data_IF_387572861176
#
_entry.id   IF_387572861176
#
_cell.length_a   1.000
_cell.length_b   1.000
_cell.length_c   1.000
_cell.angle_alpha   90.00
_cell.angle_beta   90.00
_cell.angle_gamma   90.00
#
_symmetry.space_group_name_H-M   'P 1'
#
loop_
_entity.id
_entity.type
_entity.pdbx_description
1 polymer ?
#
# COMPACT_ATOMS: atom_id res chain seq x y z
N UNK A 1 -2.25 20.80 14.65
CA UNK A 1 -1.92 19.46 15.20
C UNK A 1 -1.45 18.81 14.14
N UNK A 2 -0.25 18.16 13.88
CA UNK A 2 0.15 17.74 12.30
C UNK A 2 -0.80 16.50 12.42
N UNK A 3 -1.60 16.10 11.15
CA UNK A 3 -2.28 15.28 10.98
C UNK A 3 -1.58 13.34 11.04
N UNK A 4 -2.11 12.64 11.34
CA UNK A 4 -1.60 11.34 11.29
C UNK A 4 -2.64 10.14 10.89
N UNK A 5 -2.14 9.62 9.74
CA UNK A 5 -3.00 8.52 9.30
C UNK A 5 -2.15 7.01 9.18
N UNK A 6 -3.27 6.41 8.30
CA UNK A 6 -3.05 4.92 7.95
C UNK A 6 -2.55 4.30 6.78
N UNK A 7 -2.01 3.87 5.92
CA UNK A 7 -1.68 3.53 4.84
C UNK A 7 -1.84 1.71 5.02
N UNK A 8 -2.92 1.01 4.39
CA UNK A 8 -3.04 -0.38 4.80
C UNK A 8 -2.65 -1.09 3.01
N UNK A 9 -2.34 -1.84 3.26
CA UNK A 9 -1.60 -2.60 1.82
C UNK A 9 -2.01 -4.20 2.54
N UNK A 10 -2.81 -5.02 1.61
CA UNK A 10 -2.60 -6.51 1.40
C UNK A 10 -0.85 -6.68 1.14
N UNK A 11 -0.13 -7.79 1.24
CA UNK A 11 0.80 -8.74 0.44
C UNK A 11 1.06 -9.65 0.12
N UNK A 12 1.36 -9.82 -0.76
CA UNK A 12 1.92 -11.56 -1.35
C UNK A 12 3.09 -11.78 -1.95
N UNK A 13 4.09 -13.04 -1.30
CA UNK A 13 4.99 -13.09 -1.85
C UNK A 13 5.15 -14.31 -3.03
N UNK A 14 5.77 -14.35 -4.32
CA UNK A 14 6.15 -15.51 -5.18
C UNK A 14 7.26 -15.59 -5.23
N UNK A 15 8.08 -16.46 -5.48
CA UNK A 15 9.08 -16.91 -6.16
C UNK A 15 9.75 -16.25 -7.21
N UNK A 16 11.40 -16.13 -6.92
CA UNK A 16 11.72 -15.39 -7.91
C UNK A 16 11.58 -16.73 -9.49
N UNK A 17 11.88 -15.83 -10.70
CA UNK A 17 11.14 -16.50 -11.99
C UNK A 17 10.57 -17.35 -12.33
N UNK A 18 9.08 -17.38 -11.42
CA UNK A 18 8.18 -18.39 -11.37
C UNK A 18 7.09 -17.61 -11.91
N UNK A 19 6.24 -18.28 -12.57
CA UNK A 19 5.00 -17.52 -13.43
C UNK A 19 3.74 -16.70 -12.20
N UNK A 20 3.57 -15.49 -12.98
CA UNK A 20 2.58 -14.28 -11.93
C UNK A 20 1.35 -14.97 -10.79
N UNK A 21 1.33 -16.23 -11.19
CA UNK A 21 0.54 -17.19 -10.26
C UNK A 21 0.97 -18.04 -8.91
N UNK A 22 1.94 -18.03 -9.00
CA UNK A 22 2.83 -19.03 -7.73
C UNK A 22 2.90 -18.05 -6.42
N UNK A 23 2.22 -17.83 -6.14
CA UNK A 23 2.29 -17.27 -4.74
C UNK A 23 2.27 -18.30 -3.69
N UNK A 24 3.45 -18.47 -2.29
CA UNK A 24 3.74 -19.34 -1.30
C UNK A 24 2.60 -18.79 -0.95
N UNK A 25 2.16 -20.17 0.30
CA UNK A 25 1.57 -20.00 1.66
C UNK A 25 2.11 -19.53 2.33
N UNK A 26 1.79 -18.26 3.04
CA UNK A 26 2.17 -17.31 3.96
C UNK A 26 2.24 -18.21 5.39
N UNK A 27 1.60 -19.41 5.67
CA UNK A 27 1.61 -20.27 6.98
C UNK A 27 1.76 -21.71 6.57
N UNK A 28 3.12 -21.85 5.44
CA UNK A 28 3.51 -23.14 4.80
C UNK A 28 5.23 -22.67 5.19
N UNK A 29 5.84 -23.95 5.47
CA UNK A 29 7.46 -24.04 5.13
C UNK A 29 8.33 -23.63 3.67
N UNK A 30 9.24 -22.85 4.20
CA UNK A 30 10.01 -22.38 2.72
C UNK A 30 11.19 -22.87 3.28
N UNK A 31 11.53 -23.40 2.73
CA UNK A 31 13.53 -23.31 2.34
C UNK A 31 14.26 -23.10 0.84
N UNK A 32 15.47 -22.56 1.31
CA UNK A 32 16.21 -21.25 0.14
C UNK A 32 17.62 -21.50 0.30
N UNK A 33 18.71 -22.02 -0.39
CA UNK A 33 20.27 -22.44 -0.23
C UNK A 33 20.26 -22.60 1.27
N UNK A 34 20.09 -23.68 1.85
CA UNK A 34 19.74 -24.58 3.11
C UNK A 34 19.29 -23.82 4.51
N UNK A 35 18.50 -22.81 4.19
CA UNK A 35 18.15 -22.07 5.05
C UNK A 35 16.57 -22.38 5.50
N UNK A 36 15.47 -22.92 6.46
CA UNK A 36 14.63 -23.76 6.65
C UNK A 36 14.29 -22.42 7.34
N UNK A 37 12.87 -22.21 6.87
CA UNK A 37 11.28 -21.35 7.74
C UNK A 37 10.63 -21.95 7.94
N UNK A 38 9.80 -21.80 9.10
CA UNK A 38 8.65 -22.79 9.06
C UNK A 38 6.95 -21.58 8.69
N UNK A 39 7.08 -20.86 8.15
CA UNK A 39 5.98 -19.73 7.78
C UNK A 39 6.91 -18.47 7.77
N UNK A 40 6.16 -17.77 6.74
CA UNK A 40 6.11 -16.25 6.01
C UNK A 40 7.21 -15.30 7.53
N UNK A 41 6.39 -15.91 8.48
CA UNK A 41 6.30 -14.97 9.74
C UNK A 41 7.98 -15.06 10.57
N UNK A 42 8.68 -15.92 10.59
CA UNK A 42 10.06 -16.02 10.48
C UNK A 42 10.97 -15.47 9.57
N UNK A 43 10.54 -16.05 8.33
CA UNK A 43 11.39 -15.14 7.24
C UNK A 43 10.82 -13.71 7.32
N UNK A 44 9.84 -12.69 8.00
CA UNK A 44 9.88 -11.56 7.98
C UNK A 44 10.74 -11.08 9.51
N UNK A 45 10.27 -12.03 10.62
CA UNK A 45 11.56 -11.68 11.77
C UNK A 45 12.86 -11.90 11.36
N UNK A 46 13.47 -12.85 10.68
CA UNK A 46 14.76 -12.35 10.08
C UNK A 46 14.86 -11.35 9.69
N UNK A 47 14.28 -10.88 8.41
CA UNK A 47 14.14 -9.34 7.77
C UNK A 47 14.11 -8.23 8.64
N UNK A 48 13.11 -8.46 9.99
CA UNK A 48 13.29 -7.69 10.92
C UNK A 48 14.45 -7.31 11.76
N UNK A 49 15.31 -8.52 12.20
CA UNK A 49 16.15 -8.80 12.63
C UNK A 49 17.74 -7.96 11.67
N UNK A 50 17.91 -8.01 10.49
CA UNK A 50 18.75 -7.65 9.65
C UNK A 50 18.79 -5.90 9.54
N UNK A 51 17.50 -5.37 9.87
CA UNK A 51 17.30 -4.11 9.81
C UNK A 51 17.29 -3.24 11.52
N UNK A 52 17.92 -4.03 12.17
CA UNK A 52 17.85 -3.22 13.53
C UNK A 52 19.34 -2.27 13.49
N UNK A 53 19.90 -2.01 12.39
CA UNK A 53 20.84 -1.10 12.61
C UNK A 53 20.48 -0.02 11.48
N UNK A 54 21.22 1.24 11.26
CA UNK A 54 20.47 2.24 10.50
C UNK A 54 21.07 1.89 8.56
N UNK A 55 20.64 1.57 7.79
CA UNK A 55 20.48 1.18 6.55
C UNK A 55 20.42 2.64 5.79
N UNK A 56 21.36 3.10 4.91
CA UNK A 56 20.85 4.39 3.60
C UNK A 56 20.37 3.69 2.83
N UNK A 57 19.86 4.79 1.60
CA UNK A 57 18.84 4.28 0.98
C UNK A 57 19.48 5.97 -0.19
N UNK A 58 20.67 5.62 -0.27
CA UNK A 58 20.76 6.89 -1.78
C UNK A 58 19.72 7.22 -2.63
N UNK A 59 19.61 6.39 -3.26
CA UNK A 59 18.31 6.86 -4.25
C UNK A 59 16.80 7.62 -3.97
N UNK A 60 16.86 7.62 -2.57
CA UNK A 60 15.91 8.08 -1.62
C UNK A 60 16.01 9.58 -0.64
N UNK A 61 17.55 9.02 -0.34
CA UNK A 61 17.98 10.13 0.23
C UNK A 61 17.64 10.01 1.47
N UNK A 62 17.41 8.72 2.11
CA UNK A 62 16.42 8.30 3.92
C UNK A 62 17.50 7.39 4.17
N UNK A 63 17.52 7.52 5.95
CA UNK A 63 18.19 6.43 6.57
C UNK A 63 16.73 5.80 6.78
N UNK A 64 16.99 4.08 7.21
CA UNK A 64 16.19 3.15 7.64
C UNK A 64 16.88 2.28 8.39
N UNK A 65 15.72 2.28 9.50
CA UNK A 65 15.74 1.23 10.71
C UNK A 65 14.43 0.92 11.21
N UNK A 66 14.72 -0.48 11.90
CA UNK A 66 13.09 -0.87 12.72
C UNK A 66 13.94 -0.88 14.43
N UNK A 67 13.19 -0.21 15.04
CA UNK A 67 14.02 0.36 16.36
C UNK A 67 14.00 -1.38 17.43
N UNK A 68 15.72 -1.29 17.87
CA UNK A 68 15.79 -2.66 18.52
C UNK A 68 15.04 -2.58 19.98
N UNK A 69 14.61 -4.02 19.81
CA UNK A 69 13.39 -4.14 21.13
C UNK A 69 12.23 -4.12 21.17
N UNK A 70 11.51 -2.80 19.47
CA UNK A 70 10.33 -2.73 19.51
C UNK A 70 9.13 -3.75 18.63
N UNK A 71 9.48 -5.10 18.77
CA UNK A 71 8.95 -6.46 18.10
C UNK A 71 8.27 -6.81 18.90
N UNK A 72 7.06 -6.05 18.94
CA UNK A 72 6.16 -7.23 19.67
C UNK A 72 5.03 -8.25 18.70
N UNK A 73 4.67 -9.54 19.30
CA UNK A 73 4.13 -10.18 18.15
C UNK A 73 3.06 -10.36 19.16
N UNK A 74 1.70 -10.73 18.53
CA UNK A 74 -0.05 -10.79 18.95
C UNK A 74 -0.04 -12.11 18.75
N UNK A 75 -0.26 -13.34 19.26
CA UNK A 75 -1.43 -14.68 18.59
C UNK A 75 -2.70 -14.42 19.32
N UNK A 76 -3.68 -14.20 18.58
CA UNK A 76 -5.30 -14.24 18.37
C UNK A 76 -5.84 -15.42 17.96
N UNK A 77 -5.10 -16.65 17.75
CA UNK A 77 -5.40 -17.63 17.27
C UNK A 77 -5.38 -18.13 16.03
N UNK A 78 -6.77 -17.30 15.80
CA UNK A 78 -6.62 -17.50 13.46
C UNK A 78 -5.72 -16.24 13.19
N UNK A 79 -5.45 -15.41 13.72
CA UNK A 79 -4.39 -14.20 13.14
C UNK A 79 -3.32 -13.95 14.12
N UNK A 80 -2.40 -13.71 13.79
CA UNK A 80 -0.67 -12.93 14.29
C UNK A 80 -0.91 -11.94 13.84
N UNK A 81 -0.38 -10.84 14.84
CA UNK A 81 0.31 -9.43 14.70
C UNK A 81 1.36 -9.23 15.01
N UNK A 82 2.65 -8.70 14.47
CA UNK A 82 3.70 -8.55 14.36
C UNK A 82 3.91 -6.75 14.44
N UNK A 83 3.90 -5.97 15.58
CA UNK A 83 4.21 -4.60 15.62
C UNK A 83 5.62 -4.39 15.77
N UNK A 84 6.41 -3.28 15.05
CA UNK A 84 7.49 -2.79 15.39
C UNK A 84 7.29 -1.04 15.44
N UNK A 85 8.17 -0.61 15.53
CA UNK A 85 9.25 0.98 15.49
C UNK A 85 9.81 0.73 13.92
N UNK A 86 9.56 1.29 12.68
CA UNK A 86 10.32 1.99 12.02
C UNK A 86 10.91 3.18 12.15
N UNK A 87 12.05 3.52 12.04
CA UNK A 87 12.84 4.49 12.37
C UNK A 87 13.35 5.13 10.81
N UNK A 88 12.65 6.34 10.59
CA UNK A 88 13.25 6.74 8.86
C UNK A 88 13.18 8.46 9.28
N UNK A 89 14.62 8.80 7.91
CA UNK A 89 14.50 10.48 8.10
C UNK A 89 15.13 10.81 6.80
N UNK A 90 15.16 11.39 6.18
CA UNK A 90 15.83 12.51 5.08
C UNK A 90 16.95 13.11 5.43
N UNK A 91 18.06 12.50 4.83
CA UNK A 91 19.01 13.77 4.91
C UNK A 91 19.67 14.37 3.23
N UNK A 92 20.81 15.05 3.21
CA UNK A 92 21.05 15.66 1.80
C UNK A 92 20.41 17.04 2.37
N UNK A 93 19.72 17.94 2.66
CA UNK A 93 19.56 19.10 2.98
C UNK A 93 20.08 20.28 4.33
N UNK A 94 20.92 20.78 4.21
CA UNK A 94 21.10 21.87 5.18
C UNK A 94 19.82 22.53 5.40
N UNK A 95 19.84 22.64 6.63
CA UNK A 95 18.59 23.90 7.60
C UNK A 95 18.77 24.19 8.73
N UNK A 96 18.10 24.63 9.39
CA UNK A 96 18.26 25.37 10.58
C UNK A 96 16.86 25.03 11.30
N UNK A 97 17.18 24.80 12.50
CA UNK A 97 15.89 24.39 13.62
C UNK A 97 16.05 25.25 14.86
N UNK A 98 14.77 26.25 14.59
CA UNK A 98 14.55 27.45 15.31
C UNK A 98 13.41 27.40 16.54
N UNK A 99 13.71 27.66 17.17
CA UNK A 99 12.73 27.76 18.36
C UNK A 99 11.75 28.69 18.15
N UNK A 100 10.27 28.02 17.99
CA UNK A 100 9.01 29.13 17.71
C UNK A 100 8.85 30.23 18.57
N UNK A 101 9.23 29.80 19.86
CA UNK A 101 8.91 31.03 20.79
C UNK A 101 9.98 32.08 20.79
N UNK A 102 11.18 31.54 21.16
CA UNK A 102 12.17 32.48 21.53
C UNK A 102 13.20 33.25 20.22
N UNK A 103 12.40 32.53 18.86
CA UNK A 103 13.21 32.70 17.35
C UNK A 103 14.58 32.46 17.11
N UNK A 104 15.47 32.17 18.25
CA UNK A 104 16.52 31.88 18.17
C UNK A 104 16.90 30.52 17.32
N UNK A 105 18.11 30.35 16.59
CA UNK A 105 18.79 28.92 15.79
C UNK A 105 19.13 28.01 17.61
N UNK A 106 18.63 27.02 17.40
CA UNK A 106 18.93 25.82 18.24
C UNK A 106 19.65 25.05 17.78
N UNK A 107 19.56 24.38 16.42
CA UNK A 107 20.47 23.55 16.32
C UNK A 107 20.56 23.69 14.24
N UNK A 108 22.07 23.35 13.63
CA UNK A 108 22.05 23.82 12.23
C UNK A 108 22.23 22.34 11.82
N UNK A 109 21.05 22.35 11.20
CA UNK A 109 21.80 20.75 10.40
C UNK A 109 21.94 20.75 9.30
N UNK A 110 23.17 20.09 8.97
CA UNK A 110 24.07 19.38 7.81
C UNK A 110 23.42 18.41 6.87
N UNK A 111 23.97 18.63 5.41
CA UNK A 111 23.34 17.30 4.60
C UNK A 111 23.70 15.78 5.19
N UNK A 112 24.51 16.07 6.17
CA UNK A 112 24.72 14.44 6.55
C UNK A 112 23.78 14.23 7.64
N UNK A 113 23.06 14.76 8.07
CA UNK A 113 22.07 14.61 9.40
C UNK A 113 20.67 14.36 9.05
N UNK A 114 20.50 12.93 9.25
CA UNK A 114 19.24 12.64 8.82
C UNK A 114 18.22 13.19 10.15
N UNK A 115 16.73 13.42 9.62
CA UNK A 115 15.92 13.76 10.42
C UNK A 115 14.59 12.58 11.13
N UNK A 116 15.27 11.57 11.72
CA UNK A 116 14.44 10.62 12.23
C UNK A 116 13.55 10.61 12.81
N UNK A 117 12.19 10.26 12.38
CA UNK A 117 11.01 10.35 12.60
C UNK A 117 10.20 8.30 13.36
N UNK A 118 9.97 8.38 14.14
CA UNK A 118 9.62 6.81 14.40
C UNK A 118 8.04 6.75 14.11
N UNK A 119 7.70 5.79 13.26
CA UNK A 119 6.08 5.19 12.66
C UNK A 119 6.06 3.90 13.22
N UNK A 120 4.52 3.82 13.49
CA UNK A 120 4.65 2.24 13.59
C UNK A 120 4.00 1.30 12.43
N UNK A 121 4.42 0.33 12.47
CA UNK A 121 4.29 -0.82 11.47
C UNK A 121 3.61 -1.87 11.94
N UNK A 122 2.69 -2.20 11.48
CA UNK A 122 2.09 -3.73 11.75
C UNK A 122 1.58 -4.54 10.92
N UNK A 123 1.89 -5.54 10.99
CA UNK A 123 1.75 -6.48 10.09
C UNK A 123 0.86 -7.81 10.75
N UNK A 124 -0.09 -7.84 9.77
CA UNK A 124 -1.49 -9.53 10.06
C UNK A 124 -0.93 -10.48 8.85
N UNK A 125 -0.81 -11.80 9.72
CA UNK A 125 -0.69 -12.81 9.30
C UNK A 125 -2.06 -13.63 9.45
N UNK A 126 -3.09 -14.19 8.83
CA UNK A 126 -3.50 -14.59 9.42
C UNK A 126 -3.15 -16.27 9.27
N UNK A 127 -4.11 -17.25 10.23
CA UNK A 127 -3.60 -18.59 10.42
C UNK A 127 -5.05 -19.47 9.74
N UNK A 128 -4.36 -20.19 8.75
CA UNK A 128 -5.77 -21.00 8.89
C UNK A 128 -6.04 -22.01 10.21
N UNK A 129 -7.53 -22.67 10.14
CA UNK A 129 -7.43 -23.48 11.15
C UNK A 129 -7.41 -24.94 10.49
N UNK A 130 -7.86 -24.84 8.87
CA UNK A 130 -8.22 -26.09 8.23
C UNK A 130 -7.00 -26.24 7.71
N UNK A 131 -6.08 -26.95 6.80
CA UNK A 131 -5.16 -26.97 5.34
C UNK A 131 -5.26 -25.97 4.08
N UNK A 132 -6.01 -24.84 4.66
CA UNK A 132 -5.98 -24.04 2.98
C UNK A 132 -4.53 -23.44 3.10
N UNK A 133 -4.00 -22.84 2.58
CA UNK A 133 -3.02 -21.80 1.81
C UNK A 133 -3.55 -20.61 2.05
N UNK A 134 -2.77 -19.95 3.23
CA UNK A 134 -2.56 -18.15 3.50
C UNK A 134 -2.19 -17.97 2.05
N UNK A 135 -2.56 -16.72 1.53
CA UNK A 135 -2.06 -16.33 0.38
C UNK A 135 -1.26 -14.77 0.61
N UNK A 136 -1.98 -14.38 1.83
CA UNK A 136 -2.21 -12.85 1.46
C UNK A 136 -2.35 -12.50 3.08
N UNK A 137 -1.17 -11.22 3.62
CA UNK A 137 -1.65 -10.86 4.49
C UNK A 137 -1.88 -9.00 4.36
N UNK A 138 -1.80 -8.10 5.30
CA UNK A 138 -1.88 -6.71 5.63
C UNK A 138 -0.76 -6.21 6.10
N UNK A 139 -0.19 -5.10 5.57
CA UNK A 139 0.74 -4.07 6.18
C UNK A 139 -0.34 -2.82 6.58
N UNK A 140 -0.03 -2.34 7.66
CA UNK A 140 -0.28 -0.99 8.14
C UNK A 140 0.28 0.13 8.66
N UNK A 141 0.87 1.03 7.51
CA UNK A 141 1.99 1.83 7.64
C UNK A 141 1.01 2.95 8.66
N UNK A 142 2.02 3.52 9.43
CA UNK A 142 1.40 4.89 10.42
C UNK A 142 2.55 5.82 9.12
N UNK A 143 1.25 6.73 8.84
CA UNK A 143 1.96 8.32 8.56
C UNK A 143 1.65 9.68 9.12
N UNK A 144 2.95 10.60 8.99
CA UNK A 144 2.90 11.91 9.72
C UNK A 144 2.92 12.62 9.04
N UNK A 145 1.78 13.71 8.97
CA UNK A 145 1.38 14.43 7.72
C UNK A 145 1.48 14.39 6.77
N UNK A 146 2.73 14.45 5.79
CA UNK A 146 3.76 13.92 4.43
C UNK A 146 4.51 13.08 4.22
N UNK A 147 4.82 12.75 5.46
CA UNK A 147 6.30 11.43 6.07
C UNK A 147 5.15 10.12 5.64
N UNK A 148 6.04 9.47 5.50
CA UNK A 148 5.54 7.79 5.30
C UNK A 148 6.77 7.08 4.85
N UNK A 149 6.76 5.59 5.80
CA UNK A 149 7.66 4.59 5.43
C UNK A 149 7.21 3.58 4.90
N UNK A 150 6.15 2.99 4.03
CA UNK A 150 5.97 2.40 3.02
C UNK A 150 6.90 2.05 1.96
N UNK A 151 7.27 3.38 1.16
CA UNK A 151 8.44 3.00 0.31
C UNK A 151 9.19 2.42 0.75
N UNK A 152 10.50 3.52 1.62
CA UNK A 152 11.24 2.45 2.24
C UNK A 152 11.30 1.28 3.06
N UNK A 153 10.83 0.79 3.46
CA UNK A 153 10.38 -0.49 3.88
C UNK A 153 10.84 -1.56 3.02
N UNK A 154 9.41 -0.93 1.87
CA UNK A 154 9.27 -2.28 0.93
C UNK A 154 10.54 -2.00 0.03
N UNK A 155 11.43 -0.95 -0.52
CA UNK A 155 12.62 -1.30 -1.06
C UNK A 155 13.28 -2.27 -0.12
N UNK A 156 13.70 -1.59 0.68
CA UNK A 156 14.37 -2.81 1.67
C UNK A 156 13.70 -4.28 2.03
N UNK A 157 12.61 -4.48 2.22
CA UNK A 157 12.04 -5.74 1.90
C UNK A 157 12.51 -6.50 0.95
N UNK A 158 12.22 -5.97 -0.18
CA UNK A 158 12.38 -6.55 -1.36
C UNK A 158 13.51 -6.80 -1.89
N UNK A 159 14.26 -5.97 -1.37
CA UNK A 159 15.76 -6.36 -1.38
C UNK A 159 16.38 -7.45 -0.78
N UNK A 160 16.26 -7.51 0.38
CA UNK A 160 16.43 -8.71 1.15
C UNK A 160 15.39 -9.75 0.49
N UNK A 161 14.61 -9.89 0.35
CA UNK A 161 13.40 -11.41 -0.07
C UNK A 161 14.04 -11.52 -1.04
N UNK A 162 14.19 -11.00 -1.72
CA UNK A 162 14.89 -10.94 -3.76
C UNK A 162 16.51 -11.75 -3.45
N UNK A 163 17.05 -11.29 -2.41
CA UNK A 163 18.68 -11.91 -2.25
C UNK A 163 19.06 -12.75 -1.53
N UNK A 164 18.03 -12.89 -0.57
CA UNK A 164 18.42 -13.81 0.73
C UNK A 164 17.42 -14.95 0.70
N UNK A 165 15.99 -14.75 0.17
CA UNK A 165 14.76 -15.56 0.25
C UNK A 165 14.50 -16.32 -0.99
N UNK A 166 15.07 -15.50 -2.35
CA UNK A 166 14.54 -15.63 -3.85
C UNK A 166 13.50 -15.53 -3.85
N UNK A 167 12.47 -14.60 -3.15
CA UNK A 167 10.95 -14.15 -3.11
C UNK A 167 11.23 -12.64 -3.52
N UNK A 168 9.65 -12.58 -4.09
CA UNK A 168 9.58 -10.77 -4.36
C UNK A 168 8.22 -11.32 -3.55
N UNK A 169 8.02 -9.95 -3.39
CA UNK A 169 6.94 -9.27 -2.07
C UNK A 169 6.66 -8.23 -3.02
N UNK A 170 4.94 -8.52 -3.34
CA UNK A 170 4.27 -7.57 -3.85
C UNK A 170 3.34 -7.06 -2.77
N UNK A 171 2.96 -5.79 -3.42
CA UNK A 171 1.48 -5.15 -2.15
C UNK A 171 0.51 -4.60 -3.34
N UNK A 172 -0.62 -4.93 -2.45
CA UNK A 172 -1.21 -3.84 -3.05
C UNK A 172 -2.57 -3.09 -1.58
N UNK A 173 -2.67 -1.83 -2.59
CA UNK A 173 -3.78 -0.52 -1.78
C UNK A 173 -4.99 -1.47 -1.14
N UNK A 174 -5.55 -1.77 -0.13
CA UNK A 174 -6.61 -2.41 0.59
C UNK A 174 -7.43 -1.24 0.41
N UNK A 175 -7.13 -0.19 1.06
CA UNK A 175 -8.16 1.22 1.06
C UNK A 175 -8.75 1.48 0.00
N UNK A 176 -7.83 1.67 -0.90
CA UNK A 176 -8.45 2.07 -1.91
C UNK A 176 -9.18 1.16 -2.92
N UNK A 177 -9.21 -0.70 -2.85
CA UNK A 177 -10.27 -1.53 -3.46
C UNK A 177 -11.46 -0.85 -2.29
N UNK A 178 -11.78 -1.13 -1.44
CA UNK A 178 -13.03 -0.82 -0.22
C UNK A 178 -13.17 0.61 -0.16
N UNK A 179 -12.78 1.83 -0.73
CA UNK A 179 -12.90 3.17 -1.24
C UNK A 179 -13.90 2.84 -2.34
N UNK A 180 -12.94 2.54 -3.45
CA UNK A 180 -13.53 2.15 -5.27
C UNK A 180 -14.93 1.78 -5.14
N UNK A 181 -14.84 0.61 -4.21
CA UNK A 181 -16.48 -0.35 -4.16
C UNK A 181 -17.34 0.45 -3.30
N UNK A 182 -17.18 0.80 -2.45
CA UNK A 182 -17.79 1.86 -1.56
C UNK A 182 -18.27 3.09 -2.41
N UNK A 183 -17.84 3.61 -3.29
CA UNK A 183 -17.93 4.58 -3.70
C UNK A 183 -18.76 4.34 -5.60
N UNK A 184 -18.53 3.36 -5.63
CA UNK A 184 -19.48 2.65 -6.54
C UNK A 184 -21.01 2.81 -6.58
N UNK A 185 -20.94 2.08 -5.45
CA UNK A 185 -22.30 0.95 -5.42
C UNK A 185 -22.82 2.26 -4.42
N UNK A 186 -22.71 3.13 -3.89
CA UNK A 186 -23.21 4.09 -3.17
C UNK A 186 -23.37 5.39 -3.96
N UNK A 187 -23.38 5.09 -5.15
CA UNK A 187 -23.08 6.53 -6.39
C UNK A 187 -22.82 7.66 -6.12
N UNK A 188 -21.85 7.76 -5.04
CA UNK A 188 -20.95 8.79 -5.14
C UNK A 188 -19.77 9.68 -6.19
N UNK A 189 -19.84 8.74 -7.13
CA UNK A 189 -19.23 8.89 -8.44
C UNK A 189 -19.68 10.49 -9.15
N UNK A 190 -18.84 10.92 -9.10
CA UNK A 190 -19.38 12.48 -10.01
C UNK A 190 -19.24 12.44 -11.51
N UNK A 191 -18.25 11.23 -11.76
CA UNK A 191 -17.63 11.25 -13.27
C UNK A 191 -17.25 10.10 -13.30
N UNK A 192 -17.42 9.29 -14.55
CA UNK A 192 -16.57 7.94 -15.11
C UNK A 192 -16.13 8.50 -16.37
N UNK A 193 -14.90 8.65 -16.46
CA UNK A 193 -14.17 8.46 -17.73
C UNK A 193 -13.53 7.54 -18.71
N UNK A 194 -14.11 7.03 -19.89
CA UNK A 194 -13.64 5.99 -20.46
C UNK A 194 -12.19 6.75 -21.63
N UNK A 195 -11.30 5.99 -22.27
CA UNK A 195 -10.19 6.53 -22.63
C UNK A 195 -9.92 5.77 -23.53
N UNK A 196 -9.73 5.92 -25.02
CA UNK A 196 -9.19 4.93 -25.81
C UNK A 196 -8.19 6.03 -26.93
N UNK A 197 -6.79 5.23 -27.57
CA UNK A 197 -6.59 6.19 -28.17
C UNK A 197 -7.40 5.92 -29.67
N UNK A 198 -7.15 6.51 -30.43
CA UNK A 198 -7.60 6.03 -31.73
C UNK A 198 -6.90 6.39 -32.70
N UNK A 199 -6.37 5.26 -33.45
CA UNK A 199 -5.51 5.81 -34.59
C UNK A 199 -6.97 5.36 -36.10
N UNK A 200 -7.10 6.26 -36.72
CA UNK A 200 -7.84 6.55 -38.03
C UNK A 200 -7.22 5.21 -38.65
N UNK A 201 -8.30 4.32 -39.54
CA UNK A 201 -7.85 2.89 -40.06
C UNK A 201 -7.27 3.77 -41.38
N UNK A 202 -7.69 4.76 -41.81
CA UNK A 202 -7.33 5.31 -43.76
C UNK A 202 -7.01 6.63 -42.97
N UNK A 203 -5.67 7.18 -42.96
CA UNK A 203 -5.78 8.84 -42.75
C UNK A 203 -6.24 9.58 -44.00
N UNK A 204 -6.57 8.76 -44.70
CA UNK A 204 -7.16 9.62 -46.28
C UNK A 204 -8.54 10.07 -46.38
N UNK A 205 -9.41 9.14 -45.51
CA UNK A 205 -10.61 9.90 -44.79
C UNK A 205 -11.05 10.67 -43.82
N UNK A 206 -9.65 10.89 -42.86
CA UNK A 206 -10.08 11.75 -42.12
C UNK A 206 -9.60 13.10 -42.33
N UNK A 207 -10.37 14.13 -42.59
CA UNK A 207 -9.51 15.20 -42.94
C UNK A 207 -8.99 15.93 -41.65
N UNK A 208 -9.96 15.36 -40.23
CA UNK A 208 -9.18 16.15 -38.89
C UNK A 208 -8.03 15.32 -37.87
N UNK A 209 -8.24 14.17 -37.96
CA UNK A 209 -7.62 13.19 -37.25
C UNK A 209 -7.04 11.96 -37.41
N UNK A 210 -5.49 11.99 -37.93
CA UNK A 210 -4.88 10.59 -38.33
C UNK A 210 -4.58 9.87 -37.19
N UNK A 211 -4.66 10.33 -35.98
CA UNK A 211 -4.37 9.83 -34.74
C UNK A 211 -5.01 10.62 -33.24
N UNK A 212 -5.48 10.43 -32.62
CA UNK A 212 -5.91 10.89 -31.40
C UNK A 212 -6.30 9.85 -29.84
N UNK A 213 -6.90 10.86 -29.08
CA UNK A 213 -7.76 10.28 -27.61
C UNK A 213 -9.22 10.72 -27.91
N UNK A 214 -9.52 9.66 -27.69
CA UNK A 214 -11.14 10.06 -27.61
C UNK A 214 -11.57 9.62 -25.94
N UNK A 215 -12.50 10.98 -25.54
CA UNK A 215 -12.81 10.39 -24.27
C UNK A 215 -14.40 10.58 -24.09
N UNK A 216 -15.33 9.30 -23.62
CA UNK A 216 -16.52 9.03 -23.42
C UNK A 216 -16.61 9.23 -22.03
N UNK A 217 -17.45 10.34 -21.63
CA UNK A 217 -17.74 10.90 -20.14
C UNK A 217 -19.04 10.49 -19.43
N UNK A 218 -19.70 9.50 -18.60
CA UNK A 218 -20.50 9.66 -17.88
C UNK A 218 -20.49 10.20 -16.78
N UNK A 219 -21.52 11.62 -16.24
CA UNK A 219 -22.04 12.77 -15.12
C UNK A 219 -22.94 11.85 -14.54
N UNK A 220 -22.76 11.54 -13.19
CA UNK A 220 -23.30 10.60 -12.16
C UNK A 220 -23.67 9.52 -12.58
N UNK A 221 -22.94 8.59 -13.37
CA UNK A 221 -23.40 7.29 -13.66
C UNK A 221 -24.19 6.80 -12.46
N UNK A 222 -25.25 5.46 -13.06
CA UNK A 222 -25.32 4.42 -11.89
C UNK A 222 -24.90 3.31 -12.61
N UNK A 223 -24.12 2.21 -11.69
CA UNK A 223 -23.26 1.24 -12.24
C UNK A 223 -23.78 0.16 -11.97
N UNK A 224 -24.00 -0.84 -13.21
CA UNK A 224 -24.04 -2.42 -12.52
C UNK A 224 -22.61 -3.26 -11.68
N UNK A 225 -23.59 -4.01 -11.07
CA UNK A 225 -22.53 -5.04 -10.19
C UNK A 225 -21.62 -5.34 -10.99
N UNK A 226 -21.94 -5.66 -11.93
CA UNK A 226 -21.12 -6.40 -13.36
C UNK A 226 -19.81 -6.18 -13.17
N UNK A 227 -19.92 -4.14 -13.86
CA UNK A 227 -18.58 -3.53 -13.79
C UNK A 227 -18.00 -3.44 -12.18
N UNK A 228 -18.97 -3.22 -11.66
CA UNK A 228 -18.56 -3.26 -10.03
C UNK A 228 -17.53 -4.25 -9.66
N UNK A 229 -18.01 -5.28 -9.83
CA UNK A 229 -16.96 -6.67 -9.92
C UNK A 229 -15.75 -6.64 -10.40
N UNK A 230 -15.70 -5.95 -11.79
CA UNK A 230 -15.12 -6.49 -12.96
C UNK A 230 -13.51 -5.31 -12.22
N UNK A 231 -14.01 -4.38 -12.11
CA UNK A 231 -13.31 -3.24 -11.17
C UNK A 231 -12.63 -3.32 -9.75
N UNK A 232 -13.45 -4.12 -8.92
CA UNK A 232 -12.82 -4.96 -7.94
C UNK A 232 -11.80 -5.87 -8.17
N UNK A 233 -12.15 -6.78 -8.89
CA UNK A 233 -11.67 -7.96 -9.50
C UNK A 233 -10.46 -7.58 -9.89
N UNK A 234 -10.16 -6.13 -10.95
CA UNK A 234 -8.89 -5.82 -10.91
C UNK A 234 -8.22 -5.29 -10.05
N UNK A 235 -8.68 -4.62 -9.09
CA UNK A 235 -7.86 -3.96 -8.31
C UNK A 235 -7.25 -5.12 -6.81
N UNK A 236 -8.28 -5.84 -6.81
CA UNK A 236 -7.78 -6.92 -6.46
C UNK A 236 -6.73 -7.84 -6.63
N UNK A 237 -6.24 -7.79 -7.90
CA UNK A 237 -5.51 -8.95 -8.73
C UNK A 237 -6.31 -9.96 -9.28
N UNK A 238 -7.90 -10.28 -9.54
CA UNK A 238 -7.91 -11.63 -9.93
C UNK A 238 -8.41 -11.33 -11.18
N UNK A 239 -8.55 -10.07 -12.08
CA UNK A 239 -8.43 -10.01 -13.47
C UNK A 239 -7.68 -9.01 -13.64
N UNK A 240 -7.45 -9.21 -14.94
CA UNK A 240 -6.36 -8.59 -15.84
C UNK A 240 -6.72 -7.17 -16.55
N UNK A 241 -5.98 -6.25 -17.11
CA UNK A 241 -6.09 -5.17 -17.85
C UNK A 241 -7.24 -4.93 -18.77
N UNK A 242 -6.97 -6.09 -19.52
CA UNK A 242 -7.71 -6.52 -20.75
C UNK A 242 -8.94 -6.37 -20.64
N UNK A 243 -9.42 -7.77 -19.33
CA UNK A 243 -10.64 -7.80 -18.99
C UNK A 243 -11.40 -6.90 -18.40
N UNK A 244 -10.61 -5.73 -18.23
CA UNK A 244 -11.66 -4.80 -16.99
C UNK A 244 -11.87 -3.59 -17.71
N UNK A 245 -10.64 -3.53 -18.84
CA UNK A 245 -10.99 -2.01 -20.01
C UNK A 245 -11.68 -2.87 -21.53
N UNK A 246 -12.17 -3.79 -21.37
CA UNK A 246 -13.15 -4.56 -22.35
C UNK A 246 -14.86 -3.99 -21.83
N UNK A 247 -15.43 -2.70 -22.45
CA UNK A 247 -16.71 -2.44 -21.80
C UNK A 247 -17.42 -2.72 -23.67
N UNK A 248 -18.36 -3.27 -23.63
CA UNK A 248 -19.83 -3.31 -24.45
C UNK A 248 -19.19 -3.40 -25.83
N UNK A 249 -18.41 -4.71 -25.80
CA UNK A 249 -17.60 -4.88 -26.79
C UNK A 249 -16.68 -3.78 -27.55
N UNK A 250 -15.97 -2.43 -26.54
CA UNK A 250 -14.61 -1.67 -27.19
C UNK A 250 -13.96 -2.50 -25.74
N UNK A 251 -12.58 -2.07 -26.70
CA UNK A 251 -11.37 -1.75 -26.06
C UNK A 251 -10.95 -0.65 -25.46
N UNK A 252 -11.04 -0.17 -24.32
CA UNK A 252 -10.41 1.28 -23.53
C UNK A 252 -9.12 1.39 -23.24
N UNK A 253 -7.94 2.37 -23.31
CA UNK A 253 -7.12 2.27 -22.95
C UNK A 253 -6.74 2.99 -21.65
N UNK A 254 -7.66 3.58 -20.89
CA UNK A 254 -7.46 3.52 -19.49
C UNK A 254 -9.57 4.04 -19.13
N UNK A 255 -9.92 3.68 -17.53
CA UNK A 255 -10.61 4.10 -17.11
C UNK A 255 -10.17 5.16 -15.69
N UNK A 256 -10.99 6.67 -16.08
CA UNK A 256 -11.10 7.23 -14.71
C UNK A 256 -12.02 7.78 -14.01
N UNK A 257 -11.92 7.53 -12.72
CA UNK A 257 -12.94 7.73 -11.63
C UNK A 257 -12.96 8.94 -10.63
N UNK A 258 -13.92 10.08 -10.94
CA UNK A 258 -13.56 11.19 -10.53
C UNK A 258 -14.98 11.41 -9.45
N UNK A 259 -14.89 11.95 -8.37
CA UNK A 259 -15.23 11.75 -7.24
C UNK A 259 -14.89 12.96 -6.13
N UNK A 260 -15.70 13.32 -5.55
CA UNK A 260 -15.31 14.24 -4.29
C UNK A 260 -14.96 13.53 -2.74
N UNK A 261 -14.30 13.89 -2.46
CA UNK A 261 -13.67 13.26 -1.18
C UNK A 261 -12.93 14.67 0.32
N UNK A 262 -13.66 14.99 1.00
CA UNK A 262 -12.76 16.07 1.91
C UNK A 262 -13.26 17.10 1.58
N UNK A 263 -14.19 17.31 0.63
CA UNK A 263 -14.21 19.28 -0.18
C UNK A 263 -13.29 19.26 -1.66
N UNK A 264 -12.67 18.24 -1.70
CA UNK A 264 -11.72 18.01 -3.05
C UNK A 264 -12.02 16.93 -4.05
N UNK A 265 -12.21 17.59 -5.40
CA UNK A 265 -12.09 16.97 -6.57
C UNK A 265 -11.43 15.82 -6.69
N UNK A 266 -10.94 14.67 -6.82
CA UNK A 266 -10.18 13.60 -7.12
C UNK A 266 -10.28 12.83 -8.18
N UNK A 267 -9.51 12.87 -8.90
CA UNK A 267 -9.52 11.45 -10.43
C UNK A 267 -8.59 10.59 -9.89
N UNK A 268 -9.06 9.39 -10.25
CA UNK A 268 -8.18 8.18 -10.31
C UNK A 268 -8.16 7.60 -11.20
N UNK A 269 -6.93 7.15 -11.79
CA UNK A 269 -6.91 6.14 -13.08
C UNK A 269 -7.02 4.82 -13.05
N UNK A 270 -7.74 4.01 -13.02
CA UNK A 270 -7.68 2.47 -13.32
C UNK A 270 -6.15 1.98 -13.36
N UNK A 271 -5.53 1.99 -14.44
CA UNK A 271 -3.95 2.18 -15.02
C UNK A 271 -3.02 2.77 -13.55
N UNK A 272 -3.51 3.46 -13.26
CA UNK A 272 -2.57 3.98 -11.91
C UNK A 272 -3.18 3.87 -10.87
N UNK A 273 -4.01 3.07 -10.12
CA UNK A 273 -4.64 2.98 -9.29
C UNK A 273 -3.52 2.37 -7.93
N UNK A 274 -2.38 1.79 -8.53
CA UNK A 274 -2.05 1.19 -7.44
C UNK A 274 -0.99 2.35 -6.79
N UNK A 275 -0.86 3.34 -7.33
CA UNK A 275 0.35 5.05 -7.29
C UNK A 275 -1.02 5.52 -6.56
N UNK A 276 -2.60 4.79 -6.30
CA UNK A 276 -3.34 6.01 -5.57
C UNK A 276 -3.11 5.71 -4.30
N UNK A 277 -2.84 6.24 -3.26
CA UNK A 277 -3.08 5.65 -1.70
C UNK A 277 -3.96 6.88 -1.34
N UNK A 278 -5.14 5.95 -0.48
CA UNK A 278 -5.64 6.25 0.58
C UNK A 278 -5.27 6.40 1.87
N UNK A 279 -5.18 7.41 2.75
CA UNK A 279 -4.57 7.39 4.27
C UNK A 279 -5.85 7.76 5.14
N UNK A 280 -6.27 6.63 6.16
CA UNK A 280 -7.12 6.95 6.85
C UNK A 280 -6.82 7.95 8.32
N UNK A 281 -7.56 8.58 8.64
CA UNK A 281 -7.45 10.18 9.45
C UNK A 281 -7.21 9.02 10.86
N UNK A 282 -5.69 8.92 11.85
CA UNK A 282 -6.11 8.49 13.03
C UNK A 282 -6.42 9.19 13.83
N UNK A 283 -7.40 8.74 14.62
CA UNK A 283 -8.09 9.82 15.73
C UNK A 283 -7.03 10.53 17.03
N UNK A 284 -7.41 11.94 17.25
CA UNK A 284 -6.45 12.23 17.49
C UNK A 284 -6.50 12.18 19.14
N UNK A 285 -7.28 11.38 19.41
CA UNK A 285 -7.16 10.51 21.01
C UNK A 285 -5.90 9.81 21.07
N UNK A 286 -5.30 9.39 19.92
CA UNK A 286 -4.49 8.48 20.09
C UNK A 286 -3.07 9.37 20.24
N UNK A 287 -3.20 10.63 20.27
CA UNK A 287 -1.64 11.57 20.44
C UNK A 287 -2.03 12.45 21.73
N UNK A 288 -1.99 12.08 23.01
CA UNK A 288 -2.24 12.98 24.10
C UNK A 288 -1.33 14.16 23.78
N UNK A 289 -1.27 15.03 24.15
CA UNK A 289 -0.34 16.23 24.05
C UNK A 289 1.21 16.17 22.85
N UNK A 290 0.42 15.08 22.02
CA UNK A 290 1.27 14.96 20.93
C UNK A 290 2.25 14.05 20.92
N UNK A 291 2.14 13.60 21.74
CA UNK A 291 2.90 12.58 22.18
C UNK A 291 1.73 11.11 21.60
N UNK A 292 2.86 10.04 21.32
CA UNK A 292 1.94 8.65 20.73
C UNK A 292 1.55 7.77 22.24
N UNK A 293 0.34 7.32 22.40
CA UNK A 293 0.19 6.63 23.19
C UNK A 293 -0.13 5.36 22.50
N UNK A 294 1.19 4.53 22.47
CA UNK A 294 1.51 3.54 21.28
C UNK A 294 0.69 2.05 21.51
N UNK A 295 0.11 1.53 22.61
CA UNK A 295 -0.72 0.57 23.16
C UNK A 295 -2.26 0.70 22.52
N UNK A 296 -2.67 1.60 22.72
CA UNK A 296 -3.90 2.36 22.16
C UNK A 296 -3.64 2.52 20.78
N UNK A 297 -2.98 3.09 20.32
CA UNK A 297 -2.49 3.12 18.73
C UNK A 297 -2.61 1.61 18.09
N UNK A 298 -2.13 0.52 18.91
CA UNK A 298 -1.81 -0.74 18.02
C UNK A 298 -2.87 -1.44 18.35
N UNK A 299 -3.67 -0.91 19.38
CA UNK A 299 -5.07 -1.59 19.42
C UNK A 299 -6.34 -1.31 18.48
N UNK A 300 -5.41 -0.06 18.02
CA UNK A 300 -6.98 0.83 17.28
C UNK A 300 -6.37 0.02 15.66
N UNK A 301 -5.18 0.27 14.97
CA UNK A 301 -4.85 -0.43 13.78
C UNK A 301 -5.04 -1.73 13.98
N UNK A 302 -5.31 -2.49 15.17
CA UNK A 302 -5.61 -4.00 15.09
C UNK A 302 -6.87 -4.35 14.56
N UNK A 303 -7.84 -3.00 15.08
CA UNK A 303 -9.24 -3.31 14.74
C UNK A 303 -9.55 -2.82 13.23
N UNK A 304 -8.96 -2.28 13.05
CA UNK A 304 -9.00 -1.44 11.43
C UNK A 304 -8.59 -2.57 10.74
N UNK A 305 -7.18 -3.13 10.91
CA UNK A 305 -6.50 -4.61 10.16
C UNK A 305 -8.03 -5.03 9.90
N UNK A 306 -8.21 -5.81 11.07
CA UNK A 306 -9.37 -7.08 11.21
C UNK A 306 -10.57 -6.45 10.33
N UNK A 307 -11.27 -5.43 10.71
CA UNK A 307 -12.30 -4.95 10.34
C UNK A 307 -11.96 -5.27 8.13
N UNK A 308 -10.99 -4.81 7.86
CA UNK A 308 -10.71 -5.13 6.68
C UNK A 308 -10.07 -6.43 5.85
N UNK A 309 -9.61 -7.23 7.28
CA UNK A 309 -8.75 -8.56 6.47
C UNK A 309 -10.80 -9.76 6.51
N UNK A 310 -11.77 -9.09 6.79
CA UNK A 310 -12.73 -10.05 6.80
C UNK A 310 -13.91 -9.01 5.40
N UNK A 311 -12.74 -8.32 4.71
CA UNK A 311 -13.38 -7.74 3.54
C UNK A 311 -12.37 -8.18 2.33
N UNK A 312 -11.54 -8.70 2.12
CA UNK A 312 -10.51 -9.43 1.59
C UNK A 312 -10.62 -10.74 1.40
N UNK A 313 -10.00 -11.64 0.44
CA UNK A 313 -10.14 -12.49 0.15
C UNK A 313 -8.35 -13.31 0.70
N UNK A 314 -7.84 -13.78 1.54
CA UNK A 314 -6.71 -14.19 2.48
C UNK A 314 -6.17 -15.48 2.03
N UNK A 315 -7.08 -16.48 1.80
CA UNK A 315 -6.84 -17.87 1.72
C UNK A 315 -6.97 -18.02 0.19
N UNK A 316 -6.50 -19.28 -0.28
CA UNK A 316 -6.47 -19.79 -1.68
C UNK A 316 -7.49 -21.02 -1.32
N UNK A 317 -8.04 -20.99 -1.92
CA UNK A 317 -9.37 -22.19 -2.26
C UNK A 317 -8.70 -23.69 -2.86
#
# INVERSE_FOLDING_TARGET
>A
MIKRGLLLCSFQARKKYSGDDSYIGLNMPYEFNNNYYNNFEEMLLAFIRECEDFHDNENLMKMFAISKGSVQITDRGNYRIISCIVLSGAYGIKSEMTNKDTKEVVYERKPEDADIKQFQLLIYIPKDAGCNEVVKGIFAFETIGNYGVKTITMENMKKYFSECLGLIVQTRSISVQIFIEKLLREERMSRITLIRNVISPDPSDSILIAAGREEKTYIKPRIKDEFIKKVIGYIGGSISDKQVLEIDDEEYGDIKFTFNHSGRIKTVSLRAIDKFSLIEDLPAGLYPNGDVDRGRLVTYVESVITDYAQKIVLVRD
#
